data_IF_848431891124
#
_entry.id   IF_848431891124
#
_cell.length_a   1.000
_cell.length_b   1.000
_cell.length_c   1.000
_cell.angle_alpha   90.00
_cell.angle_beta   90.00
_cell.angle_gamma   90.00
#
_symmetry.space_group_name_H-M   'P 1'
#
loop_
_entity.id
_entity.type
_entity.pdbx_description
1 polymer ?
#
# COMPACT_ATOMS: atom_id res chain seq x y z
N UNK A 1 0.74 -18.86 26.03
CA UNK A 1 2.04 -19.27 25.49
C UNK A 1 2.19 -18.12 25.51
N UNK A 2 3.34 -17.46 25.86
CA UNK A 2 3.85 -16.27 26.12
C UNK A 2 5.12 -16.47 24.82
N UNK A 3 5.15 -15.75 23.86
CA UNK A 3 6.23 -15.14 22.56
C UNK A 3 7.15 -15.49 23.71
N UNK A 4 8.29 -16.41 23.31
CA UNK A 4 9.71 -16.64 23.61
C UNK A 4 10.94 -15.69 22.70
N UNK A 5 10.08 -15.56 21.36
CA UNK A 5 10.65 -14.18 20.96
C UNK A 5 11.45 -13.32 20.98
N UNK A 6 12.46 -12.86 21.23
CA UNK A 6 13.87 -11.86 21.41
C UNK A 6 13.38 -10.74 21.03
N UNK A 7 12.72 -10.81 19.68
CA UNK A 7 11.97 -9.46 19.41
C UNK A 7 10.78 -9.73 18.85
N UNK A 8 9.79 -9.39 19.68
CA UNK A 8 8.57 -9.37 19.23
C UNK A 8 7.80 -9.18 18.35
N UNK A 9 6.96 -9.34 17.28
CA UNK A 9 6.22 -9.21 16.28
C UNK A 9 4.66 -8.20 17.03
N UNK A 10 4.91 -7.25 16.51
CA UNK A 10 3.63 -5.94 17.29
C UNK A 10 2.99 -6.05 15.81
N UNK A 11 1.77 -6.25 16.39
CA UNK A 11 0.70 -5.81 15.72
C UNK A 11 -0.23 -4.61 15.62
N UNK A 12 1.13 -3.48 16.49
CA UNK A 12 0.28 -1.99 16.30
C UNK A 12 1.60 -1.16 16.47
N UNK A 13 1.69 -0.97 15.08
CA UNK A 13 2.44 0.34 14.52
C UNK A 13 3.01 1.55 15.08
N UNK A 14 1.71 2.03 15.86
CA UNK A 14 1.32 3.48 16.08
C UNK A 14 0.40 3.51 17.21
N UNK A 15 1.10 4.36 17.90
CA UNK A 15 0.35 5.04 18.89
C UNK A 15 -0.29 6.12 19.01
N UNK A 16 -1.88 6.33 18.95
CA UNK A 16 -2.78 7.52 18.81
C UNK A 16 -2.76 8.64 19.59
N UNK A 17 -2.32 9.50 19.39
CA UNK A 17 -2.64 11.00 20.11
C UNK A 17 -4.01 11.07 20.60
N UNK A 18 -4.22 11.92 21.56
CA UNK A 18 -5.34 12.32 21.89
C UNK A 18 -6.04 13.49 20.76
N UNK A 19 -5.50 14.10 19.92
CA UNK A 19 -5.83 14.40 19.02
C UNK A 19 -6.14 14.12 17.85
N UNK A 20 -5.31 13.09 17.60
CA UNK A 20 -6.19 12.12 16.45
C UNK A 20 -7.45 11.09 16.85
N UNK A 21 -7.36 10.75 17.91
CA UNK A 21 -8.93 10.26 18.33
C UNK A 21 -10.05 11.10 18.39
N UNK A 22 -9.27 12.49 18.70
CA UNK A 22 -10.94 13.70 19.01
C UNK A 22 -11.19 13.45 17.73
N UNK A 23 -9.98 14.15 16.57
CA UNK A 23 -10.54 14.37 14.88
C UNK A 23 -11.64 13.34 14.42
N UNK A 24 -11.00 11.33 15.03
CA UNK A 24 -11.97 10.39 14.38
C UNK A 24 -13.26 10.72 14.87
N UNK A 25 -13.68 10.67 16.30
CA UNK A 25 -14.98 11.05 16.98
C UNK A 25 -15.02 12.31 16.79
N UNK A 26 -15.02 13.09 16.51
CA UNK A 26 -15.91 14.43 15.78
C UNK A 26 -16.50 14.01 14.31
N UNK A 27 -15.41 13.48 13.25
CA UNK A 27 -15.91 12.22 12.08
C UNK A 27 -16.98 11.76 12.45
N UNK A 28 -17.13 11.11 13.26
CA UNK A 28 -18.25 10.13 13.36
C UNK A 28 -19.69 10.44 13.47
N UNK A 29 -19.35 12.16 14.45
CA UNK A 29 -20.77 12.64 15.17
C UNK A 29 -21.50 13.75 14.03
N UNK A 30 -20.29 14.18 13.16
CA UNK A 30 -20.45 15.52 12.32
C UNK A 30 -20.00 14.97 11.24
N UNK A 31 -19.31 14.26 10.38
CA UNK A 31 -19.39 14.03 8.84
C UNK A 31 -20.75 13.65 8.33
N UNK A 32 -20.92 14.38 6.95
CA UNK A 32 -21.91 13.96 5.93
C UNK A 32 -21.79 14.71 5.14
N UNK A 33 -21.15 13.75 4.23
CA UNK A 33 -21.68 12.23 4.50
C UNK A 33 -20.46 11.72 4.67
N UNK A 34 -20.84 10.35 5.17
CA UNK A 34 -19.66 9.90 6.07
C UNK A 34 -18.11 9.33 5.18
N UNK A 35 -18.72 8.91 3.56
CA UNK A 35 -18.04 8.31 2.90
C UNK A 35 -17.76 9.75 1.79
N UNK A 36 -16.61 9.74 0.98
CA UNK A 36 -16.16 10.24 -0.13
C UNK A 36 -16.04 12.06 0.50
N UNK A 37 -16.14 12.14 2.08
CA UNK A 37 -16.49 13.25 2.54
C UNK A 37 -15.22 14.52 2.84
N UNK A 38 -15.34 15.63 3.58
CA UNK A 38 -14.34 16.48 3.36
C UNK A 38 -12.99 15.96 3.63
N UNK A 39 -13.09 15.18 4.26
CA UNK A 39 -11.26 14.71 5.25
C UNK A 39 -11.12 13.82 4.14
N UNK A 40 -11.34 12.61 3.65
CA UNK A 40 -10.96 12.08 1.85
C UNK A 40 -10.41 13.70 1.66
N UNK A 41 -11.31 14.36 0.94
CA UNK A 41 -11.20 15.21 0.33
C UNK A 41 -8.97 15.87 0.54
N UNK A 42 -9.67 16.38 1.51
CA UNK A 42 -8.32 17.10 2.27
C UNK A 42 -6.77 16.42 2.23
N UNK A 43 -7.34 15.11 2.39
CA UNK A 43 -6.16 13.85 2.77
C UNK A 43 -5.39 13.69 1.52
N UNK A 44 -6.58 13.43 0.28
CA UNK A 44 -5.53 13.43 -1.01
C UNK A 44 -5.12 14.78 -1.64
N UNK A 45 -5.69 15.56 -1.22
CA UNK A 45 -5.22 17.42 -1.49
C UNK A 45 -3.88 17.14 -1.07
N UNK A 46 -3.73 17.45 0.25
CA UNK A 46 -2.25 16.87 1.45
C UNK A 46 -1.37 16.10 0.96
N UNK A 47 -1.56 15.10 0.12
CA UNK A 47 -0.77 13.97 -0.35
C UNK A 47 -0.53 14.24 -1.76
N UNK A 48 -1.09 14.89 -2.51
CA UNK A 48 -0.87 15.40 -3.89
C UNK A 48 0.51 16.74 -3.36
N UNK A 49 0.12 17.48 -2.59
CA UNK A 49 1.14 18.35 -1.80
C UNK A 49 2.31 18.21 -2.17
N UNK A 50 2.63 16.95 -0.31
CA UNK A 50 3.45 16.24 -0.38
C UNK A 50 4.37 15.50 -0.87
N UNK A 51 3.91 15.06 -2.11
CA UNK A 51 4.47 13.85 -3.09
C UNK A 51 4.73 14.96 -4.63
N UNK A 52 4.10 16.05 -5.07
CA UNK A 52 3.98 16.43 -6.33
C UNK A 52 3.50 15.06 -7.12
N UNK A 53 2.75 14.85 -7.01
CA UNK A 53 1.25 14.15 -7.68
C UNK A 53 0.17 15.22 -8.15
N UNK A 54 -0.09 15.14 -9.33
CA UNK A 54 -1.37 15.65 -10.13
C UNK A 54 -2.49 15.32 -9.76
N UNK A 55 -2.96 14.16 -8.93
CA UNK A 55 -3.71 13.46 -8.09
C UNK A 55 -3.32 12.42 -7.56
N UNK A 56 -4.38 11.72 -6.52
CA UNK A 56 -4.49 11.04 -5.64
C UNK A 56 -5.67 10.62 -4.92
N UNK A 57 -5.88 9.41 -5.00
CA UNK A 57 -7.22 8.95 -4.80
C UNK A 57 -7.20 7.85 -3.55
N UNK A 58 -7.92 8.25 -2.72
CA UNK A 58 -7.58 7.31 -1.14
C UNK A 58 -8.82 5.80 -1.27
N UNK A 59 -8.43 4.80 -0.79
CA UNK A 59 -8.61 3.71 -1.20
C UNK A 59 -8.74 3.08 0.28
N UNK A 60 -9.30 1.93 0.61
CA UNK A 60 -9.93 1.45 1.51
C UNK A 60 -8.41 0.93 2.39
N UNK A 61 -7.42 0.10 1.17
CA UNK A 61 -6.03 -0.64 1.77
C UNK A 61 -4.88 -0.53 0.51
N UNK A 62 -3.70 -1.08 1.13
CA UNK A 62 -2.95 -1.30 -0.43
C UNK A 62 -3.05 -1.81 -1.51
N UNK A 63 -3.64 -3.12 -1.24
CA UNK A 63 -3.63 -4.28 -1.99
C UNK A 63 -4.98 -3.92 -3.01
N UNK A 64 -6.38 -3.49 -2.51
CA UNK A 64 -6.75 -2.35 -3.44
C UNK A 64 -6.32 -1.36 -4.46
N UNK A 65 -5.18 -0.78 -4.34
CA UNK A 65 -4.45 0.07 -4.90
C UNK A 65 -3.97 -0.42 -5.93
N UNK A 66 -3.33 -1.58 -5.68
CA UNK A 66 -2.45 -2.82 -6.28
C UNK A 66 -3.42 -3.37 -7.54
N UNK A 67 -4.81 -3.93 -7.31
CA UNK A 67 -5.75 -4.43 -7.98
C UNK A 67 -5.99 -3.12 -9.35
N UNK A 68 -6.35 -2.06 -8.53
CA UNK A 68 -6.80 -0.76 -9.69
C UNK A 68 -5.40 -0.85 -10.53
N UNK A 69 -4.47 -0.53 -9.93
CA UNK A 69 -2.98 -0.36 -10.58
C UNK A 69 -2.69 -1.66 -11.81
N UNK A 70 -2.89 -2.67 -11.13
CA UNK A 70 -2.65 -3.82 -12.08
C UNK A 70 -3.54 -4.07 -13.59
N UNK A 71 -5.57 -3.35 -13.23
CA UNK A 71 -6.27 -3.34 -14.41
C UNK A 71 -5.92 -2.29 -15.08
N UNK A 72 -5.26 -1.11 -14.43
CA UNK A 72 -4.83 -0.20 -15.39
C UNK A 72 -3.78 -0.59 -16.67
N UNK A 73 -2.82 -1.54 -16.16
CA UNK A 73 -1.67 -2.00 -17.09
C UNK A 73 -1.94 -2.49 -18.13
N UNK A 74 -3.52 -3.11 -18.60
CA UNK A 74 -4.03 -3.78 -19.32
C UNK A 74 -3.33 -5.00 -20.22
N UNK A 75 -2.44 -5.84 -19.42
CA UNK A 75 -1.60 -6.75 -19.25
C UNK A 75 -2.18 -7.33 -20.71
N UNK A 76 -0.76 -7.97 -22.10
CA UNK A 76 -1.30 -8.79 -22.77
C UNK A 76 -0.55 -9.99 -22.71
N UNK A 77 -0.72 -11.47 -23.52
CA UNK A 77 -0.44 -12.69 -23.16
C UNK A 77 1.15 -12.40 -23.37
N UNK A 78 1.87 -12.75 -22.36
CA UNK A 78 3.52 -12.86 -22.22
C UNK A 78 3.89 -11.30 -21.84
N UNK A 79 3.05 -10.44 -21.86
CA UNK A 79 3.69 -9.86 -20.61
C UNK A 79 4.29 -9.87 -18.69
N UNK A 80 5.45 -9.25 -18.77
CA UNK A 80 5.90 -9.92 -17.19
C UNK A 80 5.94 -8.38 -16.35
N UNK A 81 5.93 -8.75 -15.23
CA UNK A 81 5.92 -8.25 -13.79
C UNK A 81 6.81 -8.62 -13.43
N UNK A 82 8.16 -8.07 -12.87
CA UNK A 82 9.27 -8.21 -11.55
C UNK A 82 8.73 -7.49 -10.30
N UNK A 83 9.03 -8.85 -9.31
CA UNK A 83 8.53 -8.19 -8.18
C UNK A 83 9.68 -9.16 -7.31
N UNK A 84 10.01 -8.24 -5.72
CA UNK A 84 11.12 -8.56 -4.98
C UNK A 84 10.11 -9.86 -4.19
N UNK A 85 11.48 -11.30 -4.35
CA UNK A 85 10.76 -12.08 -3.50
C UNK A 85 10.31 -11.96 -2.28
N UNK A 86 10.89 -11.22 -1.41
CA UNK A 86 10.94 -10.83 -0.37
C UNK A 86 9.74 -9.50 -0.30
N UNK A 87 8.77 -10.10 -0.30
CA UNK A 87 7.25 -8.99 -0.12
C UNK A 87 6.02 -9.69 0.09
N UNK A 88 5.00 -9.23 0.32
CA UNK A 88 3.65 -9.45 0.35
C UNK A 88 2.94 -9.97 -0.36
N UNK A 89 2.51 -11.01 -0.35
CA UNK A 89 1.78 -11.84 -1.83
C UNK A 89 0.87 -11.00 -2.22
N UNK A 90 -0.15 -9.41 -1.76
CA UNK A 90 -0.43 -8.65 -2.65
C UNK A 90 0.15 -7.84 -3.32
N UNK A 91 1.32 -7.94 -3.51
CA UNK A 91 2.53 -7.50 -4.12
C UNK A 91 2.70 -7.88 -5.39
N UNK A 92 2.32 -9.27 -5.82
CA UNK A 92 2.46 -10.27 -6.90
C UNK A 92 0.56 -10.31 -7.12
N UNK A 93 -0.09 -10.97 -6.83
CA UNK A 93 -1.51 -11.61 -6.70
C UNK A 93 -2.62 -10.63 -7.52
N UNK A 94 -2.56 -9.21 -8.08
CA UNK A 94 -3.24 -8.87 -8.45
C UNK A 94 -2.71 -8.66 -10.19
N UNK A 95 -1.88 -8.58 -10.11
CA UNK A 95 -0.88 -8.13 -11.78
C UNK A 95 -0.89 -10.11 -11.83
N UNK A 96 -0.51 -10.65 -11.38
CA UNK A 96 -1.04 -12.54 -11.87
C UNK A 96 -2.74 -12.66 -12.18
N UNK A 97 -3.22 -12.35 -11.41
CA UNK A 97 -5.32 -12.62 -12.10
C UNK A 97 -5.09 -11.72 -13.13
N UNK A 98 -4.51 -10.58 -13.37
CA UNK A 98 -4.69 -9.73 -14.82
C UNK A 98 -4.01 -10.36 -16.25
N UNK A 99 -3.30 -11.66 -15.96
CA UNK A 99 -2.66 -12.62 -16.88
C UNK A 99 -1.16 -12.13 -17.47
N UNK A 100 -0.67 -11.13 -16.26
CA UNK A 100 0.99 -10.65 -16.07
C UNK A 100 1.40 -12.41 -15.64
N UNK A 101 2.65 -12.63 -16.20
CA UNK A 101 3.83 -13.20 -16.00
C UNK A 101 4.34 -12.97 -14.84
N UNK A 102 4.82 -13.12 -13.56
CA UNK A 102 5.60 -13.15 -12.41
C UNK A 102 6.71 -13.47 -12.86
N UNK A 103 7.99 -12.27 -12.80
CA UNK A 103 9.18 -12.13 -12.31
C UNK A 103 9.57 -12.55 -10.84
N UNK A 104 10.00 -13.20 -10.21
CA UNK A 104 10.74 -13.33 -9.00
C UNK A 104 12.37 -12.33 -9.34
N UNK A 105 12.54 -11.51 -8.83
CA UNK A 105 14.00 -10.74 -8.41
C UNK A 105 14.54 -11.00 -7.19
N UNK A 106 15.55 -11.21 -6.56
CA UNK A 106 16.22 -11.38 -5.58
C UNK A 106 16.32 -10.23 -4.90
N UNK A 107 17.07 -9.81 -3.66
CA UNK A 107 16.75 -8.49 -2.68
C UNK A 107 18.47 -8.17 -2.61
N UNK A 108 18.93 -7.60 -2.57
CA UNK A 108 20.15 -7.29 -1.82
C UNK A 108 19.91 -7.18 -0.30
N UNK A 109 21.00 -8.26 0.29
CA UNK A 109 21.20 -8.25 1.53
C UNK A 109 21.09 -6.85 2.88
N UNK A 110 21.77 -6.31 2.20
CA UNK A 110 22.57 -4.98 3.12
C UNK A 110 20.81 -4.00 3.71
N UNK A 111 20.38 -3.77 2.29
CA UNK A 111 19.03 -2.78 1.91
C UNK A 111 17.65 -3.52 2.21
N UNK A 112 17.93 -4.75 1.73
CA UNK A 112 16.64 -5.77 1.70
C UNK A 112 15.40 -5.35 0.58
N UNK A 113 15.58 -4.41 -0.52
CA UNK A 113 15.54 -4.28 -1.68
C UNK A 113 15.94 -4.65 -3.26
N UNK A 114 15.33 -4.85 -4.57
CA UNK A 114 15.74 -5.11 -5.04
C UNK A 114 16.65 -3.72 -5.79
N UNK A 115 17.60 -4.38 -6.54
CA UNK A 115 18.90 -3.19 -7.56
C UNK A 115 18.72 -3.34 -8.61
N UNK A 116 19.29 -2.89 -9.41
CA UNK A 116 19.40 -3.01 -11.12
C UNK A 116 20.02 -4.09 -11.31
N UNK A 117 21.23 -4.63 -10.28
CA UNK A 117 22.25 -5.82 -10.33
C UNK A 117 21.19 -7.07 -9.93
N UNK A 118 20.02 -6.64 -9.33
CA UNK A 118 19.26 -7.89 -8.53
C UNK A 118 18.25 -8.68 -9.75
N UNK A 119 17.97 -7.58 -10.44
CA UNK A 119 17.06 -7.67 -11.66
C UNK A 119 17.64 -7.85 -12.60
N UNK A 120 18.69 -7.84 -13.05
CA UNK A 120 19.48 -8.44 -14.13
C UNK A 120 19.51 -10.34 -14.49
#
# INVERSE_FOLDING_TARGET
MVSTYRIPFSGRAHTYTNEEVKIVIDAMQTASPLTQGIHQHAFQKKFCEYTGAKHAFALNNATAALELSAQLCQFKPGDEVIIPGHTFTASAYPFLKKGARIVWADIELESRVVTAETIE
#
